data_IF_477329334386
#
_entry.id   IF_477329334386
#
_cell.length_a   1.000
_cell.length_b   1.000
_cell.length_c   1.000
_cell.angle_alpha   90.00
_cell.angle_beta   90.00
_cell.angle_gamma   90.00
#
_symmetry.space_group_name_H-M   'P 1'
#
loop_
_entity.id
_entity.type
_entity.pdbx_description
1 polymer ?
#
# COMPACT_ATOMS: atom_id res chain seq x y z
N UNK A 1 29.75 19.86 6.58
CA UNK A 1 27.81 19.13 7.31
C UNK A 1 27.50 18.65 7.80
N UNK A 2 27.32 18.66 9.15
CA UNK A 2 27.69 17.59 10.07
C UNK A 2 26.23 17.09 9.70
N UNK A 3 25.95 16.11 9.46
CA UNK A 3 24.84 15.03 9.45
C UNK A 3 24.71 15.03 10.59
N UNK A 4 23.60 15.02 11.74
CA UNK A 4 23.56 14.45 13.03
C UNK A 4 23.65 12.98 13.20
N UNK A 5 24.01 11.98 14.09
CA UNK A 5 24.11 10.76 14.14
C UNK A 5 22.53 10.01 14.81
N UNK A 6 21.50 11.04 14.42
CA UNK A 6 20.15 10.75 15.00
C UNK A 6 19.42 11.10 13.72
N UNK A 7 19.86 10.46 12.67
CA UNK A 7 19.37 9.66 11.64
C UNK A 7 18.79 8.18 11.82
N UNK A 8 17.36 8.11 12.48
CA UNK A 8 16.15 7.02 12.67
C UNK A 8 16.38 6.31 11.43
N UNK A 9 17.44 5.41 12.26
CA UNK A 9 18.13 3.77 11.32
C UNK A 9 16.75 2.67 11.49
N UNK A 10 15.67 2.99 11.90
CA UNK A 10 14.31 2.03 12.20
C UNK A 10 13.97 1.90 10.60
N UNK A 11 13.50 0.25 10.27
CA UNK A 11 12.64 0.15 9.11
C UNK A 11 11.10 1.06 9.35
N UNK A 12 10.58 1.54 8.12
CA UNK A 12 9.69 2.05 8.59
C UNK A 12 8.65 0.81 7.83
N UNK A 13 7.29 0.85 8.66
CA UNK A 13 6.31 -0.13 8.13
C UNK A 13 5.55 0.81 6.88
N UNK A 14 5.29 0.23 5.33
CA UNK A 14 4.95 1.15 4.72
C UNK A 14 3.50 0.76 4.33
N UNK A 15 2.51 2.17 4.46
CA UNK A 15 1.11 1.96 4.18
C UNK A 15 0.45 1.16 2.91
N UNK A 16 -0.30 0.61 2.82
CA UNK A 16 -0.96 -0.17 1.06
C UNK A 16 -0.86 1.42 0.13
N UNK A 17 -0.59 1.29 -0.98
CA UNK A 17 -0.20 2.15 -2.02
C UNK A 17 -1.01 1.98 -3.35
N UNK A 18 -2.44 1.16 -3.19
CA UNK A 18 -2.83 0.75 -4.73
C UNK A 18 -3.23 1.70 -5.53
N UNK A 19 -3.03 1.74 -6.13
CA UNK A 19 -3.69 2.72 -7.13
C UNK A 19 -4.49 1.81 -8.10
N UNK A 20 -5.57 3.18 -8.39
CA UNK A 20 -6.85 2.36 -9.85
C UNK A 20 -6.62 2.64 -11.15
N UNK A 21 -6.68 1.57 -11.99
CA UNK A 21 -6.73 2.01 -13.46
C UNK A 21 -7.85 1.37 -14.19
N UNK A 22 -8.29 1.68 -15.57
CA UNK A 22 -9.01 1.03 -16.41
C UNK A 22 -8.87 -0.58 -16.74
N UNK A 23 -7.09 -1.02 -16.57
CA UNK A 23 -6.90 -2.14 -17.12
C UNK A 23 -7.09 -3.09 -15.47
N UNK A 24 -7.45 -4.32 -15.81
CA UNK A 24 -7.11 -5.42 -14.76
C UNK A 24 -5.75 -5.81 -14.32
N UNK A 25 -5.14 -6.01 -12.96
CA UNK A 25 -4.07 -6.77 -13.30
C UNK A 25 -3.76 -6.90 -11.11
N UNK A 26 -2.47 -6.74 -11.24
CA UNK A 26 -1.54 -7.14 -9.48
C UNK A 26 -1.91 -8.45 -8.65
N UNK A 27 -1.98 -9.19 -9.61
CA UNK A 27 -1.94 -10.78 -9.02
C UNK A 27 -0.73 -10.88 -8.56
N UNK A 28 0.11 -10.31 -8.98
CA UNK A 28 1.99 -10.73 -8.68
C UNK A 28 2.42 -9.91 -7.24
N UNK A 29 1.47 -8.63 -6.92
CA UNK A 29 1.62 -7.94 -6.36
C UNK A 29 1.05 -8.73 -4.94
N UNK A 30 -0.32 -8.87 -5.48
CA UNK A 30 -1.32 -9.61 -4.19
C UNK A 30 -0.10 -11.39 -3.83
N UNK A 31 0.59 -12.14 -4.31
CA UNK A 31 1.43 -12.91 -4.33
C UNK A 31 2.63 -12.00 -3.49
N UNK A 32 3.31 -11.19 -3.82
CA UNK A 32 4.15 -10.59 -3.04
C UNK A 32 4.35 -10.43 -1.22
N UNK A 33 2.27 -9.70 -1.57
CA UNK A 33 2.42 -9.42 -0.12
C UNK A 33 1.69 -11.00 0.68
N UNK A 34 2.05 -11.78 0.13
CA UNK A 34 1.80 -13.01 0.80
C UNK A 34 -0.30 -12.93 0.60
N UNK A 35 -1.17 -12.92 -0.29
CA UNK A 35 -2.00 -13.00 0.37
C UNK A 35 -2.31 -14.72 -0.49
N UNK A 36 -3.29 -14.84 0.13
CA UNK A 36 -3.82 -16.62 0.12
C UNK A 36 -4.29 -16.94 -1.05
N UNK A 37 -4.71 -15.88 -1.79
CA UNK A 37 -5.51 -16.49 -3.22
C UNK A 37 -5.12 -15.28 -3.76
N UNK A 38 -4.25 -14.89 -4.66
CA UNK A 38 -3.81 -13.92 -5.33
C UNK A 38 -4.87 -13.54 -6.29
N UNK A 39 -5.06 -12.69 -7.13
CA UNK A 39 -6.21 -12.20 -8.64
C UNK A 39 -5.71 -10.99 -8.73
N UNK A 40 -6.02 -10.69 -9.86
CA UNK A 40 -6.13 -9.34 -10.96
C UNK A 40 -7.08 -8.47 -10.22
N UNK A 41 -6.71 -7.78 -9.85
CA UNK A 41 -8.09 -5.97 -9.37
C UNK A 41 -8.25 -5.07 -10.62
N UNK A 42 -8.82 -3.81 -9.90
CA UNK A 42 -9.01 -2.73 -10.56
C UNK A 42 -7.87 -1.72 -10.05
N UNK A 43 -6.74 -2.08 -9.04
CA UNK A 43 -5.63 -1.20 -8.42
C UNK A 43 -4.48 -2.13 -8.92
N UNK A 44 -4.24 -2.01 -10.05
CA UNK A 44 -2.84 -3.21 -10.57
C UNK A 44 -1.28 -2.45 -10.20
N UNK A 45 -1.52 -1.27 -9.45
CA UNK A 45 -0.19 -0.56 -9.51
C UNK A 45 0.12 -0.35 -7.60
N UNK A 46 1.09 -0.53 -7.59
CA UNK A 46 1.47 0.01 -5.77
C UNK A 46 2.93 0.74 -5.81
N UNK A 47 2.21 2.27 -5.27
CA UNK A 47 3.71 2.87 -5.21
C UNK A 47 4.64 3.33 -3.98
N UNK A 48 5.48 2.85 -3.78
CA UNK A 48 6.23 2.63 -2.98
C UNK A 48 6.69 3.70 -2.52
N UNK A 49 7.10 4.74 -1.17
CA UNK A 49 7.36 6.09 -1.01
C UNK A 49 7.44 7.01 -2.14
N UNK A 50 6.20 6.50 -3.08
CA UNK A 50 6.24 8.18 -3.04
C UNK A 50 5.42 9.50 -3.16
N UNK A 51 6.00 10.33 -3.53
CA UNK A 51 5.93 11.95 -2.72
C UNK A 51 4.76 12.58 -3.29
N UNK A 52 4.51 11.46 -4.34
CA UNK A 52 2.60 11.89 -5.41
C UNK A 52 1.79 11.93 -4.76
N UNK A 53 1.04 13.08 -5.08
CA UNK A 53 -0.49 12.65 -4.62
C UNK A 53 -1.13 12.41 -5.48
N UNK A 54 -2.30 10.99 -5.59
CA UNK A 54 -2.88 10.60 -6.53
C UNK A 54 -4.51 11.38 -6.15
N UNK A 55 -4.81 11.51 -8.20
CA UNK A 55 -6.21 12.35 -7.72
C UNK A 55 -6.97 11.36 -8.94
N UNK A 56 -8.25 10.97 -8.66
CA UNK A 56 -8.66 9.80 -9.02
C UNK A 56 -10.48 10.43 -9.33
N UNK A 57 -10.43 11.31 -10.05
CA UNK A 57 -11.54 12.04 -9.81
C UNK A 57 -12.57 10.80 -10.72
N UNK A 58 -13.92 10.45 -10.20
CA UNK A 58 -14.98 10.05 -10.09
C UNK A 58 -14.78 8.41 -9.86
N UNK A 59 -13.45 8.11 -8.95
CA UNK A 59 -13.27 6.27 -8.50
C UNK A 59 -14.59 6.73 -6.97
N UNK A 60 -15.44 6.29 -7.02
CA UNK A 60 -16.15 6.03 -5.34
C UNK A 60 -16.15 4.96 -5.28
N UNK A 61 -15.60 4.68 -4.03
CA UNK A 61 -15.39 3.65 -3.36
C UNK A 61 -14.21 2.67 -3.60
N UNK A 62 -13.12 3.53 -3.98
CA UNK A 62 -11.91 2.91 -4.61
C UNK A 62 -10.84 2.51 -2.83
N UNK A 63 -11.87 2.41 -2.30
CA UNK A 63 -10.69 1.98 -0.64
C UNK A 63 -10.31 1.02 -0.76
N UNK A 64 -8.21 0.96 -0.99
CA UNK A 64 -7.90 -0.27 -1.38
C UNK A 64 -8.44 -1.13 -0.43
N UNK A 65 -9.24 -2.10 -0.72
CA UNK A 65 -9.20 -3.30 0.17
C UNK A 65 -8.36 -3.78 0.96
N UNK A 66 -8.12 -3.91 1.92
CA UNK A 66 -7.11 -4.51 3.27
C UNK A 66 -6.70 -5.73 2.29
N UNK A 67 -5.63 -5.87 2.12
CA UNK A 67 -4.80 -6.84 1.26
C UNK A 67 -4.80 -7.58 2.84
N UNK A 68 -4.95 -8.88 3.16
CA UNK A 68 -5.48 -9.38 4.31
C UNK A 68 -4.36 -9.45 5.51
N UNK A 69 -4.18 -8.00 5.83
CA UNK A 69 -2.99 -8.12 7.12
C UNK A 69 -4.09 -7.77 8.35
N UNK A 70 -4.03 -8.07 9.14
CA UNK A 70 -4.73 -8.13 10.53
C UNK A 70 -4.74 -6.65 11.19
N UNK A 71 -5.81 -6.70 11.22
CA UNK A 71 -6.33 -5.85 12.18
C UNK A 71 -5.49 -5.21 13.46
N UNK A 72 -5.05 -4.22 13.34
CA UNK A 72 -4.14 -3.65 14.59
C UNK A 72 -5.19 -4.83 15.89
N UNK A 73 -4.58 -5.37 16.74
CA UNK A 73 -4.72 -6.24 17.56
C UNK A 73 -4.76 -4.55 18.46
N UNK A 74 -6.11 -4.48 19.42
CA UNK A 74 -6.39 -3.27 20.11
C UNK A 74 -5.02 -3.07 20.83
N UNK A 75 -4.83 -1.42 20.66
CA UNK A 75 -4.05 -0.39 21.07
C UNK A 75 -4.82 -0.80 22.76
N UNK A 76 -4.31 -1.28 24.06
CA UNK A 76 -5.09 -0.74 25.30
C UNK A 76 -4.51 0.55 25.73
N UNK A 77 -5.66 1.47 26.05
CA UNK A 77 -5.37 2.67 26.68
C UNK A 77 -4.95 4.07 25.92
#
# INVERSE_FOLDING_TARGET
MNVPDEFFIEPWELLPSRVPRLYRGGRLLEAFLGQPQPEDGNCPEAWLDSTVAARNVGVTGGSPSPGAGGAPAGSPI
#
